data_IF_591880124564
#
_entry.id   IF_591880124564
#
_cell.length_a   1.000
_cell.length_b   1.000
_cell.length_c   1.000
_cell.angle_alpha   90.00
_cell.angle_beta   90.00
_cell.angle_gamma   90.00
#
_symmetry.space_group_name_H-M   'P 1'
#
loop_
_entity.id
_entity.type
_entity.pdbx_description
1 polymer ?
#
# COMPACT_ATOMS: atom_id res chain seq x y z
N UNK A 1 15.00 -6.04 -39.52
CA UNK A 1 15.30 -5.28 -38.14
C UNK A 1 15.89 -6.07 -37.09
N UNK A 2 16.96 -5.60 -36.05
CA UNK A 2 18.14 -6.39 -35.23
C UNK A 2 16.98 -6.14 -34.08
N UNK A 3 16.68 -7.05 -33.26
CA UNK A 3 15.84 -7.14 -32.19
C UNK A 3 17.28 -6.74 -31.40
N UNK A 4 16.67 -5.55 -30.61
CA UNK A 4 18.20 -5.35 -29.58
C UNK A 4 18.14 -5.81 -28.36
N UNK A 5 19.33 -6.60 -28.39
CA UNK A 5 19.24 -7.52 -27.00
C UNK A 5 19.30 -7.07 -25.64
N UNK A 6 18.38 -6.14 -25.21
CA UNK A 6 18.80 -5.14 -24.16
C UNK A 6 17.53 -5.55 -22.71
N UNK A 7 17.06 -6.85 -22.95
CA UNK A 7 16.15 -6.92 -21.89
C UNK A 7 15.91 -8.00 -21.15
N UNK A 8 16.97 -8.68 -20.52
CA UNK A 8 17.69 -9.51 -19.64
C UNK A 8 17.60 -9.66 -18.50
N UNK A 9 17.44 -8.31 -18.37
CA UNK A 9 18.09 -7.76 -16.77
C UNK A 9 17.05 -6.55 -15.91
N UNK A 10 15.60 -6.52 -15.92
CA UNK A 10 14.92 -5.74 -15.25
C UNK A 10 13.68 -6.55 -15.58
N UNK A 11 12.41 -5.80 -14.58
CA UNK A 11 11.03 -6.33 -14.76
C UNK A 11 10.84 -5.53 -15.56
N UNK A 12 9.02 -6.22 -16.33
CA UNK A 12 8.47 -5.39 -17.67
C UNK A 12 7.69 -4.49 -17.00
N UNK A 13 8.15 -3.41 -17.10
CA UNK A 13 6.97 -2.20 -16.82
C UNK A 13 6.49 -1.40 -17.96
N UNK A 14 5.43 -0.59 -18.33
CA UNK A 14 4.79 -0.18 -18.81
C UNK A 14 4.82 1.75 -18.59
N UNK A 15 5.23 2.43 -19.65
CA UNK A 15 5.45 3.71 -19.80
C UNK A 15 4.06 4.44 -18.97
N UNK A 16 3.03 3.70 -19.79
CA UNK A 16 1.45 4.62 -19.42
C UNK A 16 0.74 4.29 -18.20
N UNK A 17 1.77 3.25 -17.34
CA UNK A 17 1.07 3.06 -16.00
C UNK A 17 1.56 3.70 -14.94
N UNK A 18 0.61 4.51 -14.23
CA UNK A 18 0.87 5.22 -13.04
C UNK A 18 1.31 4.20 -11.81
N UNK A 19 1.51 2.89 -11.59
CA UNK A 19 1.56 2.11 -10.69
C UNK A 19 1.50 2.57 -9.39
N UNK A 20 -0.02 3.12 -9.30
CA UNK A 20 -0.30 3.27 -7.42
C UNK A 20 -0.41 1.97 -6.66
N UNK A 21 0.03 2.30 -5.53
CA UNK A 21 -0.10 1.55 -4.68
C UNK A 21 -0.20 2.15 -2.97
N UNK A 22 -0.64 1.10 -2.06
CA UNK A 22 -0.93 1.55 -0.87
C UNK A 22 0.10 1.10 0.07
N UNK A 23 0.05 1.03 1.47
CA UNK A 23 -0.19 0.36 2.50
C UNK A 23 -0.88 0.14 3.39
N UNK A 24 -1.25 -1.39 3.43
CA UNK A 24 -2.32 -1.80 4.89
C UNK A 24 -1.49 -2.09 5.70
N UNK A 25 -2.59 -2.14 7.11
CA UNK A 25 -1.72 -3.36 7.98
C UNK A 25 -2.19 -4.58 8.55
N UNK A 26 -1.31 -5.09 8.37
CA UNK A 26 -1.69 -6.66 8.48
C UNK A 26 -1.66 -7.00 9.54
N UNK A 27 -2.37 -8.76 9.96
CA UNK A 27 -2.69 -8.88 11.55
C UNK A 27 -1.66 -10.01 11.74
N UNK A 28 -1.33 -10.64 10.46
CA UNK A 28 -0.54 -11.77 10.97
C UNK A 28 1.09 -11.51 10.28
N UNK A 29 2.11 -12.37 10.74
CA UNK A 29 3.40 -12.14 10.40
C UNK A 29 3.46 -12.50 9.32
N UNK A 30 5.03 -12.24 8.65
CA UNK A 30 5.29 -12.79 7.24
C UNK A 30 5.26 -14.39 7.48
N UNK A 31 4.66 -15.07 6.41
CA UNK A 31 4.73 -16.49 7.19
C UNK A 31 5.83 -17.10 6.19
N UNK A 32 7.54 -17.11 6.90
CA UNK A 32 8.74 -18.01 6.42
C UNK A 32 8.35 -19.33 5.50
N UNK A 33 7.32 -19.96 5.72
CA UNK A 33 7.36 -21.46 4.84
C UNK A 33 7.60 -20.67 3.46
N UNK A 34 6.97 -19.30 2.78
CA UNK A 34 7.12 -19.29 1.59
C UNK A 34 8.27 -19.02 0.85
N UNK A 35 9.36 -19.00 1.60
CA UNK A 35 10.93 -18.42 1.39
C UNK A 35 11.44 -19.17 1.56
N UNK A 36 11.76 -19.95 0.68
CA UNK A 36 12.30 -21.65 0.74
C UNK A 36 13.22 -21.44 0.13
N UNK A 37 14.39 -19.75 -0.20
CA UNK A 37 16.03 -19.94 -0.61
C UNK A 37 16.43 -19.03 0.80
N UNK A 38 17.61 -19.41 1.17
CA UNK A 38 18.07 -18.84 2.80
C UNK A 38 18.50 -17.68 2.39
N UNK A 39 18.72 -16.73 1.39
CA UNK A 39 18.87 -15.58 1.29
C UNK A 39 17.44 -15.11 1.51
N UNK A 40 16.63 -15.33 0.98
CA UNK A 40 15.00 -15.11 1.10
C UNK A 40 15.08 -14.87 2.07
N UNK A 41 14.98 -16.54 3.46
CA UNK A 41 14.52 -16.52 4.36
C UNK A 41 15.53 -15.89 5.29
N UNK A 42 16.36 -15.28 5.10
CA UNK A 42 16.83 -14.34 6.10
C UNK A 42 16.38 -13.11 6.21
N UNK A 43 16.20 -12.65 4.95
CA UNK A 43 15.12 -10.88 4.77
C UNK A 43 14.03 -10.80 4.95
N UNK A 44 13.34 -12.46 4.91
CA UNK A 44 12.10 -12.56 5.64
C UNK A 44 11.87 -12.50 7.02
N UNK A 45 12.95 -12.95 7.41
CA UNK A 45 12.74 -12.86 8.78
C UNK A 45 12.95 -11.42 9.74
N UNK A 46 14.04 -10.95 9.10
CA UNK A 46 13.68 -9.07 8.85
C UNK A 46 12.74 -8.26 9.53
N UNK A 47 11.79 -8.66 8.26
CA UNK A 47 10.90 -8.09 8.04
C UNK A 47 9.27 -8.87 8.77
N UNK A 48 9.51 -9.65 9.33
CA UNK A 48 8.49 -10.89 9.34
C UNK A 48 7.76 -10.25 10.29
N UNK A 49 7.94 -9.22 11.53
CA UNK A 49 6.97 -9.05 12.44
C UNK A 49 6.31 -7.31 12.33
N UNK A 50 7.21 -6.90 11.07
CA UNK A 50 6.26 -5.58 10.49
C UNK A 50 4.91 -5.55 9.70
N UNK A 51 3.72 -5.35 10.61
CA UNK A 51 2.53 -5.22 9.89
C UNK A 51 2.56 -4.41 8.45
N UNK A 52 3.28 -3.70 8.39
CA UNK A 52 2.80 -2.53 7.15
C UNK A 52 3.01 -3.05 6.03
N UNK A 53 2.17 -3.35 5.33
CA UNK A 53 2.39 -4.19 4.02
C UNK A 53 1.88 -3.19 2.60
N UNK A 54 2.89 -3.02 1.57
CA UNK A 54 2.86 -2.78 0.67
C UNK A 54 2.26 -3.23 -0.15
N UNK A 55 0.60 -2.72 -1.21
CA UNK A 55 -0.43 -3.22 -2.19
C UNK A 55 -0.38 -2.26 -3.24
N UNK A 56 -0.49 -3.14 -4.43
CA UNK A 56 0.55 -4.34 -4.38
C UNK A 56 1.96 -3.93 -4.21
N UNK A 57 2.81 -4.69 -4.45
CA UNK A 57 3.61 -5.08 -3.71
C UNK A 57 5.21 -3.93 -4.91
N UNK A 58 4.40 -3.73 -6.00
CA UNK A 58 5.73 -2.59 -7.23
C UNK A 58 6.52 -2.87 -7.16
N UNK A 59 7.37 -3.95 -6.66
CA UNK A 59 9.20 -4.15 -6.96
C UNK A 59 9.66 -4.07 -8.24
N UNK A 60 8.67 -4.16 -9.00
CA UNK A 60 9.45 -3.94 -10.72
C UNK A 60 9.80 -2.33 -10.90
N UNK A 61 8.73 -1.35 -10.51
CA UNK A 61 9.01 -0.07 -10.12
C UNK A 61 10.62 0.35 -9.26
N UNK A 62 10.83 -0.15 -7.90
CA UNK A 62 11.57 0.02 -7.09
C UNK A 62 12.96 -0.66 -8.09
N UNK A 63 12.92 -2.09 -8.50
CA UNK A 63 14.14 -2.37 -9.04
C UNK A 63 14.59 -1.78 -10.15
N UNK A 64 13.80 -0.99 -10.91
CA UNK A 64 13.86 -0.69 -11.96
C UNK A 64 14.52 0.72 -11.99
N UNK A 65 14.28 1.67 -10.59
CA UNK A 65 14.49 2.61 -10.51
C UNK A 65 13.21 3.81 -10.79
N UNK A 66 12.06 3.30 -11.53
CA UNK A 66 10.77 4.32 -12.30
C UNK A 66 9.66 4.59 -10.96
N UNK A 67 9.57 5.67 -11.29
CA UNK A 67 8.24 6.27 -10.23
C UNK A 67 7.46 5.50 -9.74
N UNK A 68 6.68 5.55 -8.48
CA UNK A 68 5.21 4.94 -8.70
C UNK A 68 4.44 6.04 -8.11
N UNK A 69 3.13 5.67 -7.66
CA UNK A 69 2.55 6.53 -6.94
C UNK A 69 1.83 6.04 -5.45
N UNK A 70 2.09 6.72 -4.33
CA UNK A 70 1.64 6.40 -2.77
C UNK A 70 0.54 7.70 -3.45
N UNK A 71 -0.51 6.10 -2.74
CA UNK A 71 -1.95 6.21 -2.49
C UNK A 71 -2.00 6.98 -1.29
N UNK A 72 -2.54 8.01 -0.60
CA UNK A 72 -2.72 8.76 0.58
C UNK A 72 -3.74 9.16 1.05
N UNK A 73 -4.44 9.09 2.32
CA UNK A 73 -5.52 9.51 3.08
C UNK A 73 -5.61 10.93 2.71
N UNK A 74 -6.33 11.71 2.59
CA UNK A 74 -7.35 13.32 2.04
C UNK A 74 -6.75 13.88 3.26
N UNK A 75 -6.90 13.31 4.35
CA UNK A 75 -7.21 14.06 6.08
C UNK A 75 -6.68 13.00 6.58
N UNK A 76 -6.27 13.77 8.00
CA UNK A 76 -5.67 12.93 8.97
C UNK A 76 -6.53 11.74 9.51
N UNK A 77 -5.75 10.24 9.65
CA UNK A 77 -6.79 8.84 10.12
C UNK A 77 -6.93 8.88 11.29
N UNK A 78 -7.89 9.16 11.80
CA UNK A 78 -7.86 9.05 13.61
C UNK A 78 -9.40 8.59 14.00
N UNK A 79 -9.16 8.09 14.98
CA UNK A 79 -10.21 7.16 15.53
C UNK A 79 -10.49 7.55 16.97
N UNK A 80 -12.05 8.06 17.58
CA UNK A 80 -11.88 8.23 19.41
C UNK A 80 -12.35 6.27 19.67
N UNK A 81 -11.26 6.36 20.60
CA UNK A 81 -11.10 4.90 21.40
C UNK A 81 -12.55 4.95 22.00
N UNK A 82 -12.20 5.98 22.99
CA UNK A 82 -13.13 6.29 24.45
C UNK A 82 -13.67 7.62 24.75
N UNK A 83 -13.71 7.94 25.88
CA UNK A 83 -14.44 9.46 25.89
C UNK A 83 -12.94 10.06 26.03
N UNK A 84 -11.58 9.49 26.65
CA UNK A 84 -10.80 10.48 27.03
C UNK A 84 -9.24 10.21 25.68
N UNK A 85 -9.41 9.14 24.91
CA UNK A 85 -8.51 9.06 24.43
C UNK A 85 -8.58 8.88 22.50
N UNK A 86 -8.16 9.24 21.80
CA UNK A 86 -8.25 9.73 20.19
C UNK A 86 -6.54 8.92 19.85
N UNK A 87 -6.95 7.43 19.08
CA UNK A 87 -5.71 7.18 18.27
C UNK A 87 -5.91 7.63 16.97
N UNK A 88 -4.33 8.33 16.48
CA UNK A 88 -4.35 8.36 15.20
C UNK A 88 -3.02 8.36 14.99
N UNK A 89 -3.32 7.84 13.28
CA UNK A 89 -2.21 7.64 12.22
C UNK A 89 -1.04 8.47 12.08
N UNK A 90 0.57 8.03 12.66
CA UNK A 90 1.59 9.07 11.94
C UNK A 90 1.91 8.59 10.84
N UNK A 91 1.77 9.68 9.60
CA UNK A 91 2.30 9.12 8.52
C UNK A 91 3.46 8.87 8.10
N UNK A 92 4.51 9.44 8.77
CA UNK A 92 5.95 9.62 8.29
C UNK A 92 6.39 7.97 9.00
N UNK A 93 6.17 7.72 10.50
CA UNK A 93 6.57 6.22 10.46
C UNK A 93 6.34 4.92 10.20
N UNK A 94 4.64 5.72 9.49
CA UNK A 94 3.72 4.56 8.82
C UNK A 94 4.08 4.30 7.48
N UNK A 95 4.73 5.50 7.00
CA UNK A 95 4.94 4.99 5.84
C UNK A 95 6.58 4.55 5.28
N UNK A 96 7.43 5.10 6.47
CA UNK A 96 8.77 4.69 6.52
C UNK A 96 8.75 2.96 6.99
N UNK A 97 7.90 2.29 7.76
CA UNK A 97 8.04 1.11 8.01
C UNK A 97 7.27 0.14 6.89
N UNK A 98 5.96 0.99 6.10
CA UNK A 98 5.75 0.32 4.68
C UNK A 98 6.74 0.04 3.70
N UNK A 99 7.78 0.89 3.56
CA UNK A 99 8.37 1.51 2.25
C UNK A 99 9.61 0.19 2.55
N UNK A 100 9.86 0.55 4.01
CA UNK A 100 11.07 -0.52 4.86
C UNK A 100 10.68 -2.40 4.28
N UNK A 101 9.44 -3.02 4.39
CA UNK A 101 9.02 -3.95 3.70
C UNK A 101 9.24 -4.19 2.31
N UNK A 102 8.65 -2.78 1.51
CA UNK A 102 8.64 -2.66 0.01
C UNK A 102 9.97 -2.99 -0.63
N UNK A 103 10.99 -2.39 -0.07
CA UNK A 103 12.58 -2.67 -0.19
C UNK A 103 12.78 -4.41 -0.09
N UNK A 104 13.06 -4.66 1.32
CA UNK A 104 12.70 -5.95 1.76
C UNK A 104 12.55 -7.22 0.56
N UNK A 105 10.79 -6.71 -0.16
CA UNK A 105 10.43 -7.64 -0.95
C UNK A 105 11.14 -7.33 -2.02
N UNK A 106 11.43 -6.12 -2.49
CA UNK A 106 12.08 -6.19 -3.82
C UNK A 106 13.68 -6.66 -4.16
N UNK A 107 14.30 -6.59 -2.83
CA UNK A 107 15.67 -7.28 -2.38
C UNK A 107 15.69 -8.64 -2.64
N UNK A 108 14.46 -9.45 -2.04
CA UNK A 108 13.83 -10.82 -2.14
C UNK A 108 13.85 -10.95 -3.55
N UNK A 109 12.57 -10.19 -4.30
CA UNK A 109 11.62 -10.95 -5.46
C UNK A 109 13.55 -10.48 -6.89
N UNK A 110 14.02 -9.48 -6.55
CA UNK A 110 14.90 -9.06 -7.38
C UNK A 110 16.27 -10.49 -6.96
N UNK A 111 16.46 -10.78 -6.40
CA UNK A 111 17.75 -11.81 -5.98
C UNK A 111 16.59 -13.07 -6.35
N UNK A 112 15.30 -13.31 -6.30
CA UNK A 112 14.98 -15.10 -6.73
C UNK A 112 14.34 -14.56 -8.59
N UNK A 113 14.15 -13.99 -9.18
CA UNK A 113 13.98 -14.06 -10.23
C UNK A 113 14.92 -13.39 -11.16
N UNK A 114 15.91 -12.47 -10.62
CA UNK A 114 16.69 -12.02 -11.74
C UNK A 114 18.06 -11.73 -11.33
N UNK A 115 18.45 -13.06 -10.16
CA UNK A 115 19.94 -13.00 -9.71
C UNK A 115 20.38 -11.95 -9.21
N UNK A 116 19.88 -10.98 -8.80
CA UNK A 116 20.50 -9.57 -8.95
C UNK A 116 20.24 -9.00 -7.06
N UNK A 117 21.04 -8.06 -6.71
CA UNK A 117 20.63 -6.96 -5.65
C UNK A 117 20.13 -5.86 -6.23
N UNK A 118 19.19 -5.04 -5.50
CA UNK A 118 18.88 -3.87 -5.24
C UNK A 118 19.97 -2.87 -5.47
N UNK A 119 20.36 -1.74 -6.40
CA UNK A 119 20.99 -1.27 -6.52
C UNK A 119 21.14 0.29 -6.07
N UNK A 120 21.63 0.09 -4.24
CA UNK A 120 21.36 2.19 -3.98
C UNK A 120 20.95 2.85 -4.77
N UNK A 121 21.55 3.11 -6.10
CA UNK A 121 21.27 4.53 -7.10
C UNK A 121 19.50 4.07 -7.76
N UNK A 122 19.25 3.07 -8.21
CA UNK A 122 18.04 2.89 -8.32
C UNK A 122 16.82 2.90 -7.34
N UNK A 123 16.86 2.42 -6.05
CA UNK A 123 16.25 2.87 -4.72
C UNK A 123 16.04 4.04 -4.64
N UNK A 124 17.61 5.18 -4.60
CA UNK A 124 17.54 6.69 -4.54
C UNK A 124 16.54 7.25 -5.79
N UNK A 125 17.07 7.27 -6.79
CA UNK A 125 16.21 7.42 -7.84
C UNK A 125 15.14 6.86 -8.26
N UNK A 126 14.09 5.66 -7.74
CA UNK A 126 12.82 6.00 -7.29
C UNK A 126 12.26 6.56 -6.14
N UNK A 127 12.96 6.52 -5.26
CA UNK A 127 12.53 7.66 -4.06
C UNK A 127 12.23 8.80 -4.44
N UNK A 128 13.22 9.72 -5.00
CA UNK A 128 13.13 10.92 -5.27
C UNK A 128 12.25 11.20 -6.31
N UNK A 129 11.84 10.12 -7.32
CA UNK A 129 10.80 10.50 -8.67
C UNK A 129 9.37 9.97 -7.74
N UNK A 130 9.33 9.26 -6.30
CA UNK A 130 8.03 8.88 -6.14
C UNK A 130 7.51 10.07 -5.28
N UNK A 131 8.50 10.30 -4.40
CA UNK A 131 8.12 11.28 -3.48
C UNK A 131 7.45 12.65 -3.53
N UNK A 132 7.47 13.11 -4.62
CA UNK A 132 7.07 14.62 -5.23
C UNK A 132 6.05 14.47 -6.00
N UNK A 133 5.67 12.94 -6.23
CA UNK A 133 4.51 12.80 -7.19
C UNK A 133 3.26 12.91 -6.13
N UNK A 134 1.81 12.95 -6.73
CA UNK A 134 0.59 13.04 -6.69
C UNK A 134 -0.63 12.42 -7.52
N UNK A 135 -0.88 11.05 -7.09
CA UNK A 135 -2.40 11.04 -7.94
C UNK A 135 -3.43 11.39 -7.18
N UNK A 136 -4.10 12.06 -8.07
CA UNK A 136 -5.68 12.27 -8.19
C UNK A 136 -6.64 11.25 -8.00
N UNK A 137 -6.87 10.08 -6.76
CA UNK A 137 -7.14 8.92 -6.66
C UNK A 137 -8.13 9.13 -5.96
N UNK A 138 -9.00 10.08 -5.70
CA UNK A 138 -10.00 10.91 -5.09
C UNK A 138 -10.54 9.68 -4.01
N UNK A 139 -11.47 8.35 -4.96
CA UNK A 139 -12.40 7.61 -4.19
C UNK A 139 -11.49 6.49 -3.66
N UNK A 140 -9.91 6.03 -3.98
CA UNK A 140 -9.51 5.08 -3.12
C UNK A 140 -8.47 5.83 -1.61
N UNK A 141 -8.50 7.38 -2.20
CA UNK A 141 -7.71 7.74 -1.09
C UNK A 141 -9.22 7.66 0.50
N UNK A 142 -10.35 7.91 0.25
CA UNK A 142 -11.38 7.53 0.80
C UNK A 142 -11.40 6.23 1.35
N UNK A 143 -11.35 5.20 0.03
CA UNK A 143 -11.17 4.14 0.80
C UNK A 143 -9.82 3.50 1.19
N UNK A 144 -9.27 3.82 1.38
CA UNK A 144 -7.54 3.72 2.07
C UNK A 144 -7.52 4.55 3.69
N UNK A 145 -8.32 5.85 3.81
CA UNK A 145 -8.29 5.90 4.95
C UNK A 145 -9.39 5.18 5.69
N UNK A 146 -10.43 4.64 4.99
CA UNK A 146 -11.34 3.97 6.08
C UNK A 146 -10.58 2.17 6.10
N UNK A 147 -9.76 1.91 5.45
CA UNK A 147 -8.79 0.65 5.65
C UNK A 147 -8.48 0.72 6.70
N UNK A 148 -7.82 2.10 6.86
CA UNK A 148 -6.82 2.23 8.10
C UNK A 148 -7.74 2.42 9.64
N UNK A 149 -8.50 3.37 9.48
CA UNK A 149 -9.54 3.48 10.45
C UNK A 149 -9.67 2.09 10.88
N UNK A 150 -10.65 1.62 9.82
CA UNK A 150 -10.92 -0.09 10.34
C UNK A 150 -10.10 -0.66 11.48
N UNK A 151 -8.78 -0.85 11.40
CA UNK A 151 -7.44 -1.21 12.15
C UNK A 151 -7.71 -0.54 13.48
N UNK A 152 -7.53 0.92 13.64
CA UNK A 152 -7.53 1.71 15.00
C UNK A 152 -9.04 1.21 15.41
N UNK A 153 -10.25 1.35 14.92
CA UNK A 153 -11.60 1.09 15.70
C UNK A 153 -11.73 -0.16 15.98
N UNK A 154 -10.85 -1.35 15.69
CA UNK A 154 -10.95 -2.95 15.85
C UNK A 154 -9.57 -2.74 16.93
N UNK A 155 -8.73 -3.61 16.43
CA UNK A 155 -7.41 -3.35 17.05
C UNK A 155 -6.59 -2.74 17.80
N UNK A 156 -6.69 -1.37 17.92
CA UNK A 156 -6.47 -0.32 19.00
C UNK A 156 -7.30 -0.31 19.84
N UNK A 157 -8.50 -0.41 19.28
CA UNK A 157 -9.55 -0.01 20.33
C UNK A 157 -9.54 -1.58 21.35
N UNK A 158 -9.50 -2.53 20.82
CA UNK A 158 -9.62 -3.91 21.35
C UNK A 158 -8.17 -3.72 22.79
N UNK A 159 -7.01 -3.81 22.06
CA UNK A 159 -5.90 -3.79 22.63
C UNK A 159 -5.84 -2.67 23.87
N UNK A 160 -6.16 -1.44 23.50
CA UNK A 160 -6.31 -0.32 24.82
C UNK A 160 -7.36 -0.95 25.79
N UNK A 161 -8.38 -1.56 25.20
CA UNK A 161 -9.63 -1.64 26.18
C UNK A 161 -9.75 -3.08 27.13
N UNK A 162 -8.41 -4.01 26.83
CA UNK A 162 -8.27 -4.83 27.16
C UNK A 162 -9.29 -6.34 26.93
N UNK A 163 -9.44 -6.06 25.32
CA UNK A 163 -10.97 -6.80 24.98
C UNK A 163 -10.02 -7.68 24.09
N UNK A 164 -10.93 -8.86 23.93
CA UNK A 164 -10.67 -9.42 22.54
C UNK A 164 -9.75 -9.38 20.95
N UNK A 165 -8.77 -9.99 20.81
CA UNK A 165 -7.93 -9.57 20.08
C UNK A 165 -8.11 -9.93 18.56
N UNK A 166 -8.68 -11.56 19.17
CA UNK A 166 -9.07 -12.41 18.09
C UNK A 166 -10.38 -11.98 17.67
N UNK A 167 -11.49 -11.79 17.98
CA UNK A 167 -12.72 -11.38 17.78
C UNK A 167 -12.59 -9.71 16.75
N UNK A 168 -11.55 -9.14 17.73
CA UNK A 168 -11.45 -7.48 16.78
C UNK A 168 -10.89 -7.97 15.61
N UNK A 169 -9.98 -8.91 15.53
CA UNK A 169 -9.00 -9.06 14.37
C UNK A 169 -10.37 -9.97 13.15
N UNK A 170 -11.26 -10.66 13.44
CA UNK A 170 -12.31 -11.00 13.01
C UNK A 170 -13.04 -9.93 12.22
N UNK A 171 -13.60 -9.15 12.97
CA UNK A 171 -14.07 -8.07 12.48
C UNK A 171 -13.31 -7.12 11.62
N UNK A 172 -12.18 -6.62 11.61
CA UNK A 172 -11.09 -6.02 10.80
C UNK A 172 -11.20 -6.33 9.45
N UNK A 173 -11.01 -8.11 9.43
CA UNK A 173 -11.43 -8.43 8.45
C UNK A 173 -12.14 -8.38 7.44
N UNK A 174 -13.85 -8.59 8.14
CA UNK A 174 -14.79 -8.69 7.92
C UNK A 174 -15.09 -7.20 7.30
N UNK A 175 -14.90 -6.14 8.04
CA UNK A 175 -14.95 -4.99 7.50
C UNK A 175 -14.29 -4.41 6.20
N UNK A 176 -12.91 -4.69 5.87
CA UNK A 176 -12.31 -4.49 4.37
C UNK A 176 -12.87 -5.36 3.66
N UNK A 177 -12.92 -6.66 4.06
CA UNK A 177 -13.48 -7.47 3.01
C UNK A 177 -15.34 -6.97 2.50
N UNK A 178 -15.88 -6.69 3.28
CA UNK A 178 -16.91 -6.02 2.82
C UNK A 178 -16.96 -4.99 2.14
N UNK A 179 -16.10 -3.77 2.43
CA UNK A 179 -15.89 -2.66 1.44
C UNK A 179 -15.41 -3.30 -0.17
N UNK A 180 -14.00 -4.22 0.10
CA UNK A 180 -14.08 -4.36 -1.30
C UNK A 180 -15.08 -4.89 -2.06
N UNK A 181 -15.54 -6.33 -1.31
CA UNK A 181 -16.52 -6.70 -1.67
C UNK A 181 -17.64 -5.98 -2.44
N UNK A 182 -18.07 -5.07 -1.84
CA UNK A 182 -18.88 -3.82 -2.27
C UNK A 182 -18.17 -3.21 -2.91
N UNK A 183 -17.23 -2.50 -3.22
CA UNK A 183 -16.75 -2.20 -4.34
C UNK A 183 -16.97 -2.78 -5.97
N UNK A 184 -16.17 -4.16 -5.58
CA UNK A 184 -16.37 -5.10 -6.83
C UNK A 184 -17.21 -4.99 -7.65
N UNK A 185 -18.68 -5.14 -6.43
CA UNK A 185 -19.91 -5.95 -6.60
C UNK A 185 -20.70 -4.69 -7.41
N UNK A 186 -20.18 -3.22 -7.29
CA UNK A 186 -20.82 -2.28 -7.89
C UNK A 186 -20.20 -1.77 -9.30
N UNK A 187 -19.32 -2.16 -9.26
CA UNK A 187 -17.87 -2.45 -10.57
C UNK A 187 -18.00 -0.96 -11.17
N UNK A 188 -18.00 0.05 -10.49
CA UNK A 188 -18.34 1.35 -10.13
C UNK A 188 -17.23 2.22 -9.30
N UNK A 189 -16.15 3.11 -9.80
CA UNK A 189 -15.64 4.02 -9.08
C UNK A 189 -15.43 5.23 -9.62
N UNK A 190 -15.29 6.39 -9.01
CA UNK A 190 -15.21 7.33 -8.62
C UNK A 190 -13.47 8.09 -9.44
N UNK A 191 -13.60 8.26 -10.39
CA UNK A 191 -12.40 9.47 -10.57
C UNK A 191 -13.05 10.80 -11.21
N UNK A 192 -11.98 11.60 -10.96
CA UNK A 192 -11.58 13.11 -11.24
C UNK A 192 -10.68 13.26 -11.79
N UNK A 193 -10.94 13.91 -13.27
CA UNK A 193 -10.41 14.48 -14.12
C UNK A 193 -10.98 16.09 -14.82
N UNK A 194 -9.82 16.82 -14.64
CA UNK A 194 -9.83 18.16 -15.11
C UNK A 194 -11.35 19.05 -14.14
N UNK A 195 -10.99 18.29 -13.12
CA UNK A 195 -11.95 18.76 -12.26
C UNK A 195 -13.90 18.13 -12.10
N UNK A 196 -13.36 17.26 -13.24
CA UNK A 196 -15.05 16.44 -13.77
C UNK A 196 -14.88 15.55 -13.06
N UNK A 197 -15.77 15.17 -12.47
CA UNK A 197 -16.04 13.86 -11.54
C UNK A 197 -16.76 12.92 -12.64
N UNK A 198 -16.06 11.75 -12.68
CA UNK A 198 -17.14 10.60 -13.60
C UNK A 198 -17.01 9.24 -12.70
N UNK A 199 -17.94 8.62 -12.78
CA UNK A 199 -18.39 6.86 -12.59
C UNK A 199 -17.63 6.03 -13.55
N UNK A 200 -17.04 5.78 -13.70
CA UNK A 200 -15.92 4.60 -14.43
C UNK A 200 -16.20 3.04 -13.54
N UNK A 201 -16.33 2.56 -14.92
CA UNK A 201 -16.71 0.68 -14.40
C UNK A 201 -14.86 0.12 -13.93
N UNK A 202 -14.81 -0.65 -13.11
CA UNK A 202 -13.74 -1.25 -12.43
C UNK A 202 -13.24 -2.71 -13.63
N UNK A 203 -14.24 -3.26 -14.29
CA UNK A 203 -13.93 -4.23 -14.92
C UNK A 203 -15.49 -4.10 -16.12
N UNK A 204 -15.15 -4.72 -17.33
CA UNK A 204 -15.93 -4.96 -18.22
C UNK A 204 -16.62 -6.67 -18.44
N UNK A 205 -17.90 -7.09 -18.56
CA UNK A 205 -18.35 -8.51 -18.70
C UNK A 205 -18.27 -8.48 -19.90
N UNK A 206 -17.69 -9.97 -20.36
CA UNK A 206 -17.55 -10.35 -21.70
C UNK A 206 -18.19 -11.95 -21.95
N UNK A 207 -19.55 -12.00 -22.23
CA UNK A 207 -19.93 -13.90 -22.81
C UNK A 207 -18.96 -14.53 -23.67
N UNK A 208 -18.41 -15.13 -22.87
CA UNK A 208 -17.86 -16.31 -24.14
C UNK A 208 -18.23 -17.69 -24.26
N UNK A 209 -17.92 -17.81 -25.59
CA UNK A 209 -18.46 -19.06 -25.51
C UNK A 209 -16.88 -20.12 -25.68
N UNK A 210 -17.08 -21.45 -24.67
CA UNK A 210 -16.17 -22.28 -25.17
C UNK A 210 -16.96 -23.67 -25.29
N UNK A 211 -15.88 -24.35 -25.97
CA UNK A 211 -16.06 -25.89 -26.24
C UNK A 211 -15.31 -26.77 -24.92
N UNK A 212 -16.57 -26.93 -24.02
CA UNK A 212 -16.54 -27.86 -22.90
C UNK A 212 -16.89 -29.84 -23.41
N UNK A 213 -15.85 -31.01 -23.73
CA UNK A 213 -15.73 -31.99 -24.34
C UNK A 213 -16.60 -31.74 -26.07
N UNK A 214 -17.99 -31.86 -26.20
CA UNK A 214 -18.64 -32.00 -27.15
C UNK A 214 -19.91 -30.74 -26.89
N UNK A 215 -19.94 -30.16 -25.84
CA UNK A 215 -21.32 -29.24 -25.47
C UNK A 215 -20.42 -27.49 -25.68
N UNK A 216 -21.16 -26.55 -26.56
CA UNK A 216 -20.74 -25.17 -26.25
C UNK A 216 -21.38 -24.77 -24.82
N UNK A 217 -20.68 -24.30 -23.79
CA UNK A 217 -20.66 -23.61 -22.61
C UNK A 217 -20.72 -22.56 -22.73
N UNK A 218 -21.47 -21.45 -22.42
CA UNK A 218 -21.45 -20.05 -22.60
C UNK A 218 -20.55 -19.53 -21.06
N UNK A 219 -19.66 -18.67 -21.00
CA UNK A 219 -19.09 -18.00 -19.63
C UNK A 219 -19.02 -16.61 -19.43
N UNK A 220 -19.07 -16.23 -18.53
CA UNK A 220 -18.49 -14.77 -18.33
C UNK A 220 -17.34 -14.65 -17.99
N UNK A 221 -16.69 -13.91 -18.28
CA UNK A 221 -15.20 -13.42 -18.22
C UNK A 221 -15.37 -11.66 -17.73
N UNK A 222 -14.71 -11.51 -16.72
CA UNK A 222 -14.56 -10.53 -16.13
C UNK A 222 -12.59 -9.58 -16.64
N UNK A 223 -12.84 -8.41 -17.53
CA UNK A 223 -11.43 -8.05 -17.75
C UNK A 223 -11.75 -6.54 -17.38
N UNK A 224 -10.61 -6.76 -16.38
CA UNK A 224 -10.37 -5.41 -15.85
C UNK A 224 -10.37 -3.99 -16.37
N UNK A 225 -11.09 -2.78 -16.29
CA UNK A 225 -10.05 -1.90 -16.92
C UNK A 225 -9.53 -1.08 -17.12
N UNK A 226 -8.82 -0.18 -17.61
CA UNK A 226 -8.09 0.94 -17.44
C UNK A 226 -8.35 1.93 -17.38
N UNK A 227 -8.01 2.57 -15.97
CA UNK A 227 -8.81 4.24 -15.78
C UNK A 227 -7.58 5.18 -15.74
N UNK A 228 -8.07 6.34 -16.35
CA UNK A 228 -7.13 7.54 -16.61
C UNK A 228 -7.39 8.39 -15.38
N UNK A 229 -5.89 9.19 -14.64
CA UNK A 229 -5.91 10.18 -13.69
C UNK A 229 -5.15 11.06 -13.64
N UNK A 230 -5.11 11.60 -12.88
CA UNK A 230 -4.28 12.96 -13.15
C UNK A 230 -3.10 12.43 -11.76
N UNK A 231 -2.10 12.80 -12.54
CA UNK A 231 -0.50 12.68 -11.57
C UNK A 231 0.36 14.59 -11.99
N UNK A 232 0.12 14.76 -10.49
CA UNK A 232 0.76 15.98 -10.38
C UNK A 232 2.50 15.89 -10.02
N UNK A 233 3.42 16.46 -10.41
CA UNK A 233 4.83 16.32 -9.75
C UNK A 233 4.99 17.84 -9.13
N UNK A 234 5.59 17.90 -7.72
CA UNK A 234 5.74 18.91 -7.16
C UNK A 234 7.38 18.97 -6.96
N UNK A 235 7.78 18.46 -7.53
CA UNK A 235 9.38 18.45 -7.57
C UNK A 235 10.39 19.69 -7.50
N UNK A 236 9.79 20.58 -8.32
CA UNK A 236 10.27 22.39 -8.48
C UNK A 236 9.06 23.05 -7.43
N UNK A 237 8.14 23.00 -6.81
CA UNK A 237 7.32 23.95 -6.34
C UNK A 237 6.95 23.15 -4.67
N UNK A 238 7.65 22.30 -4.57
CA UNK A 238 7.32 21.33 -3.10
C UNK A 238 5.86 21.19 -2.74
N UNK A 239 5.55 20.17 -1.79
CA UNK A 239 3.96 20.39 -1.44
C UNK A 239 3.01 21.30 -0.72
N UNK A 240 2.24 22.09 -1.80
CA UNK A 240 1.43 22.50 -1.25
C UNK A 240 1.07 21.98 0.33
N UNK A 241 0.61 23.10 1.29
CA UNK A 241 0.02 23.17 2.13
C UNK A 241 -1.55 22.32 2.10
N UNK A 242 -2.13 21.71 3.05
CA UNK A 242 -3.80 21.00 2.80
C UNK A 242 -4.67 22.21 2.26
N UNK A 243 -4.82 23.12 3.39
CA UNK A 243 -5.69 24.05 2.97
C UNK A 243 -5.45 24.92 1.74
N UNK A 244 -4.56 24.97 1.18
CA UNK A 244 -4.47 25.43 -0.49
C UNK A 244 -4.24 24.07 -1.19
N UNK A 245 -4.25 22.82 -1.18
CA UNK A 245 -4.27 21.84 -1.78
C UNK A 245 -4.83 21.97 -3.26
N UNK A 246 -6.17 22.09 -2.72
CA UNK A 246 -7.36 21.86 -4.18
C UNK A 246 -7.50 23.29 -5.06
N UNK A 247 -7.21 24.49 -4.22
CA UNK A 247 -6.74 25.87 -4.79
C UNK A 247 -5.39 25.74 -5.85
N UNK A 248 -4.16 25.09 -5.34
CA UNK A 248 -3.22 25.18 -5.97
C UNK A 248 -2.99 23.64 -7.36
N UNK A 249 -3.43 23.21 -7.15
CA UNK A 249 -3.87 22.02 -7.95
C UNK A 249 -4.69 22.34 -9.27
N UNK A 250 -5.68 22.85 -8.96
CA UNK A 250 -6.55 23.86 -9.85
C UNK A 250 -5.96 25.13 -10.89
N UNK A 251 -4.16 25.23 -10.66
CA UNK A 251 -4.12 26.69 -10.96
C UNK A 251 -2.68 26.78 -11.83
N UNK A 252 -2.13 25.71 -11.57
CA UNK A 252 -0.18 25.54 -11.82
C UNK A 252 0.52 24.56 -12.14
N UNK A 253 0.29 23.09 -12.74
CA UNK A 253 1.19 22.09 -13.01
C UNK A 253 0.75 21.20 -14.02
N UNK A 254 2.31 21.14 -14.88
CA UNK A 254 2.42 19.65 -15.62
C UNK A 254 1.43 18.74 -15.33
N UNK A 255 0.38 18.67 -15.68
CA UNK A 255 -0.71 17.42 -15.96
C UNK A 255 -0.41 16.14 -16.39
N UNK A 256 0.09 15.38 -15.79
CA UNK A 256 0.42 14.07 -16.41
C UNK A 256 -0.85 12.97 -16.35
N UNK A 257 -1.36 12.87 -17.96
CA UNK A 257 -2.57 11.60 -17.33
C UNK A 257 -1.83 10.31 -17.68
N UNK A 258 -2.00 9.41 -16.69
CA UNK A 258 -1.78 8.08 -16.51
C UNK A 258 -2.81 7.07 -16.24
N UNK A 259 -2.40 5.79 -16.42
CA UNK A 259 -3.37 4.43 -16.35
C UNK A 259 -3.20 3.86 -15.51
N UNK A 260 -4.14 3.24 -14.67
CA UNK A 260 -4.12 2.10 -13.99
C UNK A 260 -5.25 1.08 -13.87
N UNK A 261 -5.14 -0.05 -12.87
CA UNK A 261 -6.10 -1.02 -12.88
C UNK A 261 -6.60 -1.13 -11.22
N UNK A 262 -7.65 -0.35 -11.30
CA UNK A 262 -8.20 0.16 -9.64
C UNK A 262 -8.84 -1.38 -9.55
N UNK A 263 -9.09 -2.29 -10.34
CA UNK A 263 -9.66 -4.14 -9.83
C UNK A 263 -8.56 -4.81 -8.89
N UNK A 264 -7.45 -4.56 -10.07
CA UNK A 264 -6.30 -5.19 -8.55
C UNK A 264 -6.25 -5.01 -7.59
N UNK A 265 -5.90 -3.49 -6.90
CA UNK A 265 -5.97 -2.81 -5.41
C UNK A 265 -7.47 -3.26 -4.84
N UNK A 266 -8.31 -3.67 -5.02
CA UNK A 266 -9.99 -4.07 -3.99
C UNK A 266 -9.32 -5.65 -4.25
N UNK A 267 -9.09 -6.26 -4.95
CA UNK A 267 -9.21 -8.17 -5.38
C UNK A 267 -7.92 -8.16 -4.64
N UNK A 268 -6.69 -7.87 -4.52
CA UNK A 268 -5.58 -8.34 -3.97
C UNK A 268 -5.90 -8.12 -2.29
N UNK A 269 -6.55 -6.73 -2.22
CA UNK A 269 -6.67 -6.72 -0.32
C UNK A 269 -7.66 -7.93 0.20
N UNK A 270 -9.20 -7.98 -0.68
CA UNK A 270 -9.70 -9.16 -0.16
C UNK A 270 -9.71 -10.21 0.03
N UNK A 271 -8.60 -10.78 -1.24
CA UNK A 271 -7.88 -11.99 -1.09
C UNK A 271 -6.91 -12.23 0.41
N UNK A 272 -6.28 -11.21 1.10
CA UNK A 272 -5.67 -10.74 1.95
C UNK A 272 -6.67 -11.44 3.44
N UNK A 273 -7.49 -10.72 2.93
CA UNK A 273 -8.26 -10.43 4.35
C UNK A 273 -8.94 -11.54 4.01
N UNK A 274 -9.57 -12.02 3.58
CA UNK A 274 -10.24 -13.80 3.16
C UNK A 274 -9.22 -14.86 3.55
N UNK A 275 -8.23 -14.79 3.38
CA UNK A 275 -6.98 -15.67 3.73
C UNK A 275 -6.25 -15.75 5.11
N UNK A 276 -6.86 -14.60 5.74
CA UNK A 276 -6.29 -13.99 7.04
C UNK A 276 -8.03 -14.58 8.45
N UNK A 277 -8.90 -14.49 7.35
CA UNK A 277 -10.11 -14.80 8.22
C UNK A 277 -9.83 -16.61 8.38
N UNK A 278 -8.91 -17.49 7.24
CA UNK A 278 -9.31 -18.70 7.78
C UNK A 278 -8.70 -19.01 8.09
N UNK A 279 -7.22 -18.30 8.66
CA UNK A 279 -6.28 -18.58 9.40
C UNK A 279 -6.64 -18.25 10.93
N UNK A 280 -7.86 -17.06 10.76
CA UNK A 280 -8.63 -16.96 12.48
C UNK A 280 -9.09 -17.96 12.75
N UNK A 281 -9.76 -18.65 11.89
CA UNK A 281 -10.34 -19.69 12.14
C UNK A 281 -10.10 -21.00 12.52
N UNK A 282 -8.91 -21.40 11.95
CA UNK A 282 -7.93 -22.48 12.10
C UNK A 282 -7.51 -21.86 13.50
N UNK A 283 -6.73 -21.07 13.92
CA UNK A 283 -6.25 -20.99 15.54
C UNK A 283 -4.81 -21.38 14.96
N UNK A 284 -4.15 -21.47 13.82
CA UNK A 284 -2.76 -21.95 13.72
C UNK A 284 -1.20 -20.85 13.55
N UNK A 285 -1.86 -19.65 13.57
CA UNK A 285 -0.84 -18.85 13.54
C UNK A 285 -1.12 -17.40 14.64
N UNK A 286 -0.33 -17.53 15.71
CA UNK A 286 -0.30 -15.86 16.60
C UNK A 286 -0.07 -14.73 15.77
N UNK A 287 -1.00 -13.85 16.13
CA UNK A 287 -1.69 -12.50 16.26
C UNK A 287 -0.48 -11.74 16.05
N UNK A 288 -0.22 -10.81 15.53
CA UNK A 288 1.19 -9.40 15.49
C UNK A 288 0.44 -9.27 17.02
N UNK A 289 1.42 -8.75 17.89
CA UNK A 289 1.56 -7.63 18.68
C UNK A 289 0.82 -6.85 18.11
N UNK A 290 -0.04 -5.76 18.46
CA UNK A 290 -0.39 -4.37 17.95
C UNK A 290 0.18 -3.31 18.49
N UNK A 291 0.72 -3.59 19.85
CA UNK A 291 1.89 -2.69 20.56
C UNK A 291 2.69 -2.38 19.39
N UNK A 292 3.68 -2.96 18.85
CA UNK A 292 4.77 -2.59 17.99
C UNK A 292 4.27 -1.43 17.11
N UNK A 293 3.29 -0.72 17.18
CA UNK A 293 2.88 -0.02 15.80
C UNK A 293 2.81 0.90 16.88
N UNK A 294 2.47 1.13 18.55
CA UNK A 294 2.26 1.88 19.24
C UNK A 294 3.80 2.69 19.97
N UNK A 295 4.78 1.96 20.43
CA UNK A 295 6.11 1.64 20.81
C UNK A 295 6.94 2.28 19.46
N UNK A 296 6.83 1.75 17.76
CA UNK A 296 7.40 2.84 16.71
C UNK A 296 6.89 3.81 16.49
N UNK A 297 6.17 4.40 17.54
CA UNK A 297 5.21 5.65 17.21
C UNK A 297 4.45 5.93 15.61
N UNK A 298 4.13 4.85 15.11
CA UNK A 298 3.09 4.97 14.07
C UNK A 298 1.73 4.70 14.06
N UNK A 299 1.20 4.78 15.52
CA UNK A 299 -0.06 5.03 16.29
C UNK A 299 0.04 5.97 17.83
N UNK A 300 -0.27 6.91 17.25
CA UNK A 300 -0.41 7.94 18.79
C UNK A 300 -1.51 7.25 19.20
N UNK A 301 -1.52 7.64 20.72
CA UNK A 301 -2.73 8.00 21.50
C UNK A 301 -2.39 8.96 22.15
N UNK A 302 -3.84 10.37 21.68
CA UNK A 302 -4.00 11.46 22.07
C UNK A 302 -5.06 11.34 23.45
N UNK A 303 -4.93 12.61 24.25
CA UNK A 303 -5.57 13.19 24.89
C UNK A 303 -6.84 13.80 24.00
N UNK A 304 -8.20 13.25 24.23
CA UNK A 304 -9.06 13.61 23.67
C UNK A 304 -9.55 15.35 23.92
N UNK A 305 -9.76 15.80 25.43
CA UNK A 305 -9.94 17.28 25.99
C UNK A 305 -8.57 17.86 25.31
N UNK A 306 -7.51 17.26 25.08
CA UNK A 306 -6.68 18.79 24.58
C UNK A 306 -6.62 18.46 22.93
N UNK A 307 -7.74 17.48 22.82
CA UNK A 307 -7.80 18.04 21.30
C UNK A 307 -8.22 19.09 20.34
N UNK A 308 -9.34 19.77 21.04
CA UNK A 308 -8.97 21.19 21.10
C UNK A 308 -8.15 22.02 20.68
N UNK A 309 -6.63 21.50 21.30
CA UNK A 309 -5.62 22.14 21.12
C UNK A 309 -4.48 21.13 20.31
N UNK A 310 -4.54 20.10 19.74
CA UNK A 310 -3.80 19.21 19.39
C UNK A 310 -4.67 19.54 17.79
N UNK A 311 -3.65 20.47 17.11
CA UNK A 311 -4.51 20.57 15.26
C UNK A 311 -4.02 19.20 14.55
N UNK A 312 -4.93 18.37 14.46
CA UNK A 312 -4.44 17.04 14.25
C UNK A 312 -3.93 17.55 12.74
N UNK A 313 -3.86 18.46 12.05
CA UNK A 313 -3.65 18.52 10.21
C UNK A 313 -1.94 18.43 10.90
N UNK A 314 -1.30 18.49 11.45
CA UNK A 314 0.27 17.85 11.80
C UNK A 314 0.58 16.67 11.63
N UNK A 315 -1.02 16.11 11.32
CA UNK A 315 -0.58 14.62 10.84
C UNK A 315 -1.29 14.36 9.68
N UNK A 316 -1.48 15.40 8.50
CA UNK A 316 -1.59 15.34 7.32
C UNK A 316 -0.66 14.33 6.47
N UNK A 317 -1.14 13.32 5.48
CA UNK A 317 -0.57 12.68 4.61
C UNK A 317 -0.06 13.40 2.94
N UNK A 318 -0.74 15.10 3.10
CA UNK A 318 -0.06 15.60 1.87
C UNK A 318 1.28 16.27 2.16
N UNK A 319 2.15 15.72 2.38
CA UNK A 319 3.26 16.26 2.45
C UNK A 319 4.66 15.48 1.46
N UNK A 320 5.61 16.38 1.74
CA UNK A 320 6.80 15.83 1.33
C UNK A 320 7.08 14.73 2.12
N UNK A 321 8.17 13.94 1.28
CA UNK A 321 8.50 12.01 2.08
C UNK A 321 9.59 12.32 2.45
N UNK A 322 10.25 13.34 2.36
CA UNK A 322 11.97 14.00 2.48
C UNK A 322 12.66 13.41 4.40
N UNK A 323 11.12 13.18 5.01
CA UNK A 323 11.73 12.92 6.28
C UNK A 323 11.97 11.07 6.72
N UNK A 324 11.78 10.51 5.25
CA UNK A 324 11.83 8.89 5.19
C UNK A 324 13.26 8.52 4.66
N UNK A 325 13.83 8.02 5.55
CA UNK A 325 15.32 7.65 5.61
C UNK A 325 15.78 6.27 5.21
N UNK A 326 15.90 6.52 3.45
CA UNK A 326 16.15 5.26 2.46
C UNK A 326 17.47 4.60 2.96
N UNK A 327 18.08 5.59 3.26
CA UNK A 327 19.90 4.85 3.41
C UNK A 327 19.82 4.15 4.74
N UNK A 328 19.20 4.35 5.84
CA UNK A 328 18.91 3.31 6.92
C UNK A 328 18.59 2.12 6.65
N UNK A 329 17.53 1.80 5.86
CA UNK A 329 16.99 0.38 5.60
C UNK A 329 17.86 -0.39 4.22
N UNK A 330 18.53 0.60 3.45
CA UNK A 330 19.49 -0.04 2.51
C UNK A 330 20.59 -0.79 3.07
N UNK A 331 21.30 0.22 4.16
CA UNK A 331 22.34 -0.43 5.37
C UNK A 331 21.88 -1.50 6.07
N UNK A 332 20.32 -1.52 6.61
CA UNK A 332 19.93 -2.94 7.12
C UNK A 332 19.74 -4.07 6.26
N UNK A 333 19.46 -3.65 5.09
CA UNK A 333 19.55 -4.75 3.82
C UNK A 333 20.67 -5.45 3.74
N UNK A 334 22.05 -4.79 3.33
CA UNK A 334 23.04 -4.52 3.77
C UNK A 334 23.59 -5.73 4.42
N UNK A 335 23.43 -5.17 6.09
CA UNK A 335 23.86 -5.88 6.93
C UNK A 335 23.05 -7.50 7.06
N UNK A 336 21.96 -7.31 6.66
CA UNK A 336 21.50 -8.67 6.66
C UNK A 336 21.59 -9.69 6.20
N UNK A 337 22.46 -9.14 4.60
CA UNK A 337 22.88 -9.97 3.44
C UNK A 337 24.77 -10.29 4.03
N UNK A 338 25.12 -10.30 5.49
CA UNK A 338 26.82 -10.66 5.78
C UNK A 338 26.40 -11.70 6.47
N UNK A 339 26.97 -12.64 5.87
CA UNK A 339 27.48 -14.03 7.27
C UNK A 339 27.71 -13.58 8.29
N UNK A 340 27.52 -13.96 9.38
CA UNK A 340 27.65 -14.14 10.70
C UNK A 340 29.58 -14.71 11.42
N UNK A 341 29.67 -15.52 10.20
CA UNK A 341 30.62 -16.00 10.31
C UNK A 341 32.00 -15.70 9.73
N UNK A 342 32.16 -14.05 9.60
CA UNK A 342 33.40 -13.30 9.43
C UNK A 342 33.38 -12.47 10.16
N UNK A 343 33.32 -12.09 11.65
CA UNK A 343 33.74 -11.44 12.82
C UNK A 343 33.90 -12.25 13.94
#
# INVERSE_FOLDING_TARGET
MVKSSESLHKFKTYKSDAAPFFFYIDIFPLDLENFTAPLSSVLAKHVKNNPIMPLPMRVDRVFNGESSIIIRPNSPVSFPLNESIIAVINPIPFLQSGIENLLYFAEMRSKERLFRSLKPEKVSNWMENTRFLYGNLHQLEEDFSAFLKAYLYTIIKATVNEKDIAGAAIEYCDIINNICKKKMLRNKILVEINSNQESVNLYREKKAKYREKLKVVKKTEYHPELIDIEVYNFYETNFPKQEDFKNFISKNYDIIVMKYIPLLLYDDLQECMLQNMRLLETNELELLNPSILLENNVILLLDSEKTESIKLNKYDWLTDLGEIDIDVILNSINQSLIPKNKM
#
